data_IF_252764808264
#
_entry.id   IF_252764808264
#
_cell.length_a   1.000
_cell.length_b   1.000
_cell.length_c   1.000
_cell.angle_alpha   90.00
_cell.angle_beta   90.00
_cell.angle_gamma   90.00
#
_symmetry.space_group_name_H-M   'P 1'
#
loop_
_entity.id
_entity.type
_entity.pdbx_description
1 polymer ?
#
# COMPACT_ATOMS: atom_id res chain seq x y z
N UNK A 1 -30.79 -15.39 -38.33
CA UNK A 1 -29.40 -14.66 -38.86
C UNK A 1 -29.46 -13.80 -37.65
N UNK A 2 -28.34 -14.07 -36.33
CA UNK A 2 -28.07 -13.11 -35.14
C UNK A 2 -26.95 -12.78 -36.10
N UNK A 3 -26.65 -11.17 -36.83
CA UNK A 3 -25.44 -10.51 -36.97
C UNK A 3 -24.41 -10.01 -35.43
N UNK A 4 -23.33 -10.15 -35.50
CA UNK A 4 -22.63 -10.42 -34.31
C UNK A 4 -22.56 -8.80 -34.40
N UNK A 5 -22.71 -8.58 -32.84
CA UNK A 5 -22.78 -7.11 -32.13
C UNK A 5 -21.41 -6.43 -32.88
N UNK A 6 -21.44 -5.44 -33.27
CA UNK A 6 -19.51 -4.32 -33.72
C UNK A 6 -19.38 -4.44 -32.48
N UNK A 7 -18.62 -4.75 -32.38
CA UNK A 7 -17.20 -4.21 -30.94
C UNK A 7 -16.69 -2.80 -31.49
N UNK A 8 -17.32 -1.58 -30.79
CA UNK A 8 -17.54 -0.34 -31.25
C UNK A 8 -16.07 0.23 -30.83
N UNK A 9 -14.70 -0.17 -31.34
CA UNK A 9 -13.72 0.77 -30.88
C UNK A 9 -13.62 1.63 -31.51
N UNK A 10 -13.76 2.46 -30.43
CA UNK A 10 -13.25 4.15 -30.13
C UNK A 10 -12.47 4.70 -31.21
N UNK A 11 -13.40 5.41 -32.06
CA UNK A 11 -11.16 5.99 -33.00
C UNK A 11 -10.47 7.16 -32.04
N UNK A 12 -9.62 7.23 -32.95
CA UNK A 12 -8.36 7.76 -32.36
C UNK A 12 -8.59 9.46 -31.86
N UNK A 13 -9.70 9.96 -32.53
CA UNK A 13 -10.39 11.39 -32.10
C UNK A 13 -11.41 10.95 -30.97
N UNK A 14 -12.41 10.05 -31.18
CA UNK A 14 -12.67 9.72 -29.54
C UNK A 14 -12.09 9.63 -28.31
N UNK A 15 -10.90 9.01 -28.74
CA UNK A 15 -10.20 8.96 -27.59
C UNK A 15 -9.35 10.17 -26.95
N UNK A 16 -9.29 11.27 -28.10
CA UNK A 16 -8.88 12.53 -27.40
C UNK A 16 -9.80 13.18 -26.85
N UNK A 17 -10.88 13.18 -27.54
CA UNK A 17 -11.92 14.27 -27.21
C UNK A 17 -12.44 13.52 -25.79
N UNK A 18 -11.92 12.05 -25.87
CA UNK A 18 -13.00 11.47 -24.32
C UNK A 18 -11.14 12.39 -22.74
N UNK A 19 -10.20 12.29 -23.24
CA UNK A 19 -8.67 12.71 -22.62
C UNK A 19 -9.23 14.04 -22.42
N UNK A 20 -9.31 15.18 -23.07
CA UNK A 20 -9.81 16.50 -22.92
C UNK A 20 -11.12 16.61 -22.16
N UNK A 21 -12.14 15.88 -22.26
CA UNK A 21 -13.33 15.69 -21.54
C UNK A 21 -13.00 15.42 -20.24
N UNK A 22 -12.03 14.64 -20.22
CA UNK A 22 -12.12 14.20 -18.80
C UNK A 22 -11.02 14.93 -17.34
N UNK A 23 -9.98 15.83 -18.55
CA UNK A 23 -9.24 16.77 -17.93
C UNK A 23 -9.97 18.30 -17.80
N UNK A 24 -11.04 18.30 -18.52
CA UNK A 24 -11.39 19.75 -18.50
C UNK A 24 -12.67 20.32 -17.36
N UNK A 25 -12.16 19.63 -15.95
CA UNK A 25 -13.42 19.70 -14.84
C UNK A 25 -12.24 19.85 -13.58
N UNK A 26 -12.28 20.89 -13.31
CA UNK A 26 -11.37 21.18 -11.89
C UNK A 26 -11.84 19.67 -10.42
N UNK A 27 -12.57 19.25 -10.36
CA UNK A 27 -12.96 18.45 -9.41
C UNK A 27 -12.33 17.23 -10.05
N UNK A 28 -12.77 16.98 -11.48
CA UNK A 28 -11.81 15.19 -11.71
C UNK A 28 -10.32 15.39 -11.76
N UNK A 29 -9.68 16.70 -11.91
CA UNK A 29 -8.25 16.78 -11.73
C UNK A 29 -7.89 16.63 -10.41
N UNK A 30 -9.02 17.34 -9.51
CA UNK A 30 -8.66 16.79 -7.66
C UNK A 30 -8.30 15.52 -7.63
N UNK A 31 -9.63 14.93 -8.14
CA UNK A 31 -9.75 13.72 -8.22
C UNK A 31 -8.37 12.82 -8.47
N UNK A 32 -8.01 13.02 -9.38
CA UNK A 32 -7.01 12.07 -10.04
C UNK A 32 -5.40 12.56 -9.22
N UNK A 33 -5.63 14.21 -8.55
CA UNK A 33 -4.18 14.07 -7.63
C UNK A 33 -4.79 13.73 -6.33
N UNK A 34 -5.63 13.12 -6.02
CA UNK A 34 -6.14 12.82 -4.25
C UNK A 34 -5.52 11.16 -4.89
N UNK A 35 -6.12 10.52 -6.01
CA UNK A 35 -5.51 9.29 -6.84
C UNK A 35 -3.81 8.60 -7.11
N UNK A 36 -3.10 10.20 -6.39
CA UNK A 36 -2.16 9.77 -7.15
C UNK A 36 -1.03 8.72 -6.46
N UNK A 37 -0.95 9.28 -5.64
CA UNK A 37 -0.59 7.78 -4.52
C UNK A 37 -1.33 6.51 -3.75
N UNK A 38 -2.31 7.08 -3.24
CA UNK A 38 -4.07 6.45 -3.20
C UNK A 38 -5.33 5.54 -4.06
N UNK A 39 -5.56 4.33 -3.38
CA UNK A 39 -7.00 4.38 -3.63
C UNK A 39 -8.06 4.30 -2.62
N UNK A 40 -8.99 4.89 -2.93
CA UNK A 40 -10.16 4.97 -2.27
C UNK A 40 -11.45 4.73 -2.87
N UNK A 41 -12.87 4.54 -2.12
CA UNK A 41 -13.41 3.99 -2.67
C UNK A 41 -14.56 4.84 -3.08
N UNK A 42 -15.54 4.99 -3.59
CA UNK A 42 -16.78 5.62 -3.80
C UNK A 42 -17.22 6.49 -3.07
N UNK A 43 -17.38 5.90 -1.66
CA UNK A 43 -17.57 6.43 -0.10
C UNK A 43 -16.91 7.70 0.20
N UNK A 44 -15.99 6.97 0.37
CA UNK A 44 -14.53 7.67 0.64
C UNK A 44 -13.92 9.11 0.06
N UNK A 45 -14.62 8.77 -1.50
CA UNK A 45 -13.98 10.08 -2.69
C UNK A 45 -15.34 11.08 -1.72
N UNK A 46 -16.11 10.38 -1.74
CA UNK A 46 -17.54 11.60 -1.70
C UNK A 46 -17.78 12.68 -0.34
N UNK A 47 -16.97 11.70 0.47
CA UNK A 47 -16.63 12.22 2.05
C UNK A 47 -15.68 13.11 1.63
N UNK A 48 -14.44 13.23 0.80
CA UNK A 48 -12.97 13.66 0.79
C UNK A 48 -13.31 15.05 0.17
N UNK A 49 -14.36 14.93 -0.41
CA UNK A 49 -14.90 15.62 -1.82
C UNK A 49 -16.13 16.78 -1.59
N UNK A 50 -16.53 16.47 -0.15
CA UNK A 50 -17.82 17.01 0.31
C UNK A 50 -18.92 16.85 -0.35
N UNK A 51 -19.37 15.71 -1.51
CA UNK A 51 -20.02 15.59 -2.91
C UNK A 51 -21.06 14.53 -2.70
N UNK A 52 -21.93 14.32 -2.91
CA UNK A 52 -22.94 13.40 -3.38
C UNK A 52 -22.32 12.15 -3.79
N UNK A 53 -22.67 11.14 -3.24
CA UNK A 53 -22.01 9.38 -3.80
C UNK A 53 -22.27 9.41 -5.47
N UNK A 54 -23.67 9.68 -5.66
CA UNK A 54 -23.96 10.14 -7.30
C UNK A 54 -23.53 10.68 -8.38
N UNK A 55 -22.68 12.08 -7.39
CA UNK A 55 -21.99 13.04 -8.55
C UNK A 55 -20.16 12.23 -8.68
N UNK A 56 -19.67 11.97 -7.11
CA UNK A 56 -18.89 11.49 -7.51
C UNK A 56 -18.63 10.09 -8.56
N UNK A 57 -19.63 9.16 -8.34
CA UNK A 57 -19.72 8.37 -9.11
C UNK A 57 -19.67 8.80 -11.18
N UNK A 58 -20.30 9.59 -11.03
CA UNK A 58 -20.46 10.40 -12.30
C UNK A 58 -19.14 10.60 -13.03
N UNK A 59 -18.10 11.62 -11.88
CA UNK A 59 -16.88 12.27 -12.19
C UNK A 59 -15.72 10.78 -12.52
N UNK A 60 -16.25 9.89 -12.06
CA UNK A 60 -15.23 8.70 -11.85
C UNK A 60 -16.01 7.69 -13.11
N UNK A 61 -16.97 7.96 -13.48
CA UNK A 61 -17.14 7.08 -14.75
C UNK A 61 -16.63 7.93 -15.94
N UNK A 62 -16.66 9.21 -16.07
CA UNK A 62 -16.00 10.07 -17.29
C UNK A 62 -14.51 9.77 -16.78
N UNK A 63 -13.55 9.51 -16.17
CA UNK A 63 -12.23 9.33 -15.97
C UNK A 63 -12.30 7.64 -16.22
N UNK A 64 -12.91 6.98 -15.88
CA UNK A 64 -12.35 5.74 -16.41
C UNK A 64 -12.64 5.33 -17.45
N UNK A 65 -13.52 6.16 -18.30
CA UNK A 65 -14.08 5.88 -20.02
C UNK A 65 -13.17 6.99 -21.00
N UNK A 66 -11.67 7.76 -19.99
CA UNK A 66 -10.67 8.00 -21.18
C UNK A 66 -9.64 7.15 -20.48
N UNK A 67 -9.77 6.19 -19.40
CA UNK A 67 -8.79 5.29 -18.98
C UNK A 67 -7.64 6.13 -18.46
N UNK A 68 -8.18 6.83 -17.52
CA UNK A 68 -7.39 7.66 -16.72
C UNK A 68 -7.30 6.85 -15.00
N UNK A 69 -8.38 6.29 -14.57
CA UNK A 69 -8.60 6.12 -13.34
C UNK A 69 -8.45 4.10 -13.96
N UNK A 70 -8.28 3.19 -13.02
CA UNK A 70 -8.42 2.00 -12.96
C UNK A 70 -9.49 1.17 -12.00
N UNK A 71 -9.85 0.06 -12.03
CA UNK A 71 -11.02 0.17 -10.85
C UNK A 71 -10.40 -1.38 -10.15
N UNK A 72 -10.23 -1.42 -8.97
CA UNK A 72 -9.66 -3.02 -8.28
C UNK A 72 -11.33 -2.73 -7.25
N UNK A 73 -12.15 -4.44 -7.68
CA UNK A 73 -12.58 -4.75 -6.89
C UNK A 73 -12.35 -5.32 -5.46
N UNK A 74 -13.14 -5.21 -4.30
CA UNK A 74 -12.67 -6.16 -3.24
C UNK A 74 -13.90 -6.25 -2.37
N UNK A 75 -14.26 -7.27 -2.97
CA UNK A 75 -15.42 -7.98 -2.11
C UNK A 75 -16.91 -7.41 -2.62
N UNK A 76 -17.58 -6.25 -1.97
CA UNK A 76 -18.39 -5.66 -2.13
C UNK A 76 -18.23 -4.40 -2.40
N UNK A 77 -16.74 -3.31 -2.44
CA UNK A 77 -15.95 -2.00 -2.47
C UNK A 77 -15.28 -2.39 -3.99
N UNK A 78 -16.19 -1.51 -4.78
CA UNK A 78 -14.75 -0.85 -5.65
C UNK A 78 -14.10 0.55 -5.34
N UNK A 79 -12.64 0.47 -5.43
CA UNK A 79 -11.75 1.23 -5.27
C UNK A 79 -10.90 1.61 -6.90
N UNK A 80 -10.88 2.89 -6.60
CA UNK A 80 -10.23 3.28 -7.77
C UNK A 80 -9.16 4.03 -7.29
N UNK A 81 -7.88 3.91 -8.45
CA UNK A 81 -6.43 4.15 -8.59
C UNK A 81 -6.28 4.88 -10.22
N UNK A 82 -5.34 5.54 -9.86
CA UNK A 82 -4.60 6.33 -11.09
C UNK A 82 -4.36 5.29 -11.90
N UNK A 83 -4.75 5.57 -13.56
CA UNK A 83 -4.12 4.24 -14.64
C UNK A 83 -3.26 4.86 -14.80
N UNK A 84 -1.75 4.14 -14.74
CA UNK A 84 -0.58 4.66 -15.80
C UNK A 84 -0.41 4.65 -16.84
N UNK A 85 0.14 5.70 -17.32
CA UNK A 85 0.07 6.46 -18.55
C UNK A 85 1.17 5.68 -19.12
N UNK A 86 0.71 4.62 -20.41
CA UNK A 86 0.98 4.11 -21.39
C UNK A 86 2.08 4.71 -22.85
N UNK A 87 2.95 5.61 -22.69
CA UNK A 87 3.25 6.35 -23.28
C UNK A 87 3.42 5.85 -24.85
N UNK A 88 3.37 4.36 -25.10
CA UNK A 88 4.27 4.29 -26.48
C UNK A 88 2.51 3.44 -27.12
N UNK A 89 1.03 3.81 -26.75
CA UNK A 89 0.34 3.98 -27.09
C UNK A 89 -0.57 5.67 -27.60
N UNK A 90 -1.74 5.13 -28.30
CA UNK A 90 -2.02 6.70 -29.03
C UNK A 90 -2.37 7.25 -27.73
N UNK A 91 -2.44 8.70 -27.98
CA UNK A 91 -2.73 9.44 -26.31
C UNK A 91 -2.07 9.15 -25.49
N UNK A 92 -1.46 8.39 -25.21
CA UNK A 92 -0.43 8.52 -24.35
C UNK A 92 0.52 8.96 -23.15
N UNK A 93 0.91 9.93 -24.98
CA UNK A 93 1.62 11.49 -24.20
C UNK A 93 0.70 12.30 -23.58
N UNK A 94 -0.17 12.52 -23.98
CA UNK A 94 -1.16 12.99 -23.64
C UNK A 94 -1.91 13.19 -21.60
N UNK A 95 -1.64 11.61 -22.04
CA UNK A 95 -2.49 11.21 -20.32
C UNK A 95 -1.31 11.40 -19.50
N UNK A 96 0.25 10.90 -19.78
CA UNK A 96 1.24 11.29 -18.98
C UNK A 96 1.16 12.87 -18.48
N UNK A 97 1.57 13.71 -20.11
CA UNK A 97 1.51 15.05 -19.55
C UNK A 97 0.40 15.58 -18.41
N UNK A 98 -0.63 14.95 -18.91
CA UNK A 98 -1.88 15.46 -17.94
C UNK A 98 -1.84 15.07 -16.59
N UNK A 99 -1.46 13.73 -16.27
CA UNK A 99 -0.55 13.55 -14.65
C UNK A 99 -0.09 14.38 -14.27
N UNK A 100 1.08 14.74 -14.90
CA UNK A 100 2.32 15.20 -14.55
C UNK A 100 1.78 16.82 -14.11
N UNK A 101 0.85 17.34 -14.79
CA UNK A 101 0.42 18.50 -14.34
C UNK A 101 -0.36 18.58 -13.14
N UNK A 102 -1.44 17.39 -13.18
CA UNK A 102 -1.98 16.97 -11.85
C UNK A 102 -1.40 16.60 -11.06
N UNK A 103 -0.19 16.20 -10.77
CA UNK A 103 0.76 16.27 -9.88
C UNK A 103 1.34 17.38 -9.23
N UNK A 104 1.71 18.37 -9.72
CA UNK A 104 1.91 19.75 -9.78
C UNK A 104 0.89 20.69 -8.51
N UNK A 105 -0.36 20.05 -8.78
CA UNK A 105 -1.12 20.90 -7.96
C UNK A 105 -1.57 20.52 -6.88
N UNK A 106 -1.76 21.30 -5.94
CA UNK A 106 -1.80 21.08 -4.73
C UNK A 106 -3.66 21.29 -4.23
N UNK A 107 -4.03 20.17 -3.17
CA UNK A 107 -4.99 19.77 -3.08
C UNK A 107 -5.38 20.84 -2.16
N UNK A 108 -6.71 21.23 -2.14
CA UNK A 108 -7.73 22.80 -0.94
C UNK A 108 -7.18 22.15 0.31
N UNK A 109 -6.71 22.53 1.63
CA UNK A 109 -6.38 22.09 2.79
C UNK A 109 -7.70 21.60 3.42
N UNK A 110 -9.06 21.63 2.78
CA UNK A 110 -10.44 21.30 3.59
C UNK A 110 -9.82 19.85 2.59
N UNK A 111 -10.00 19.78 1.71
CA UNK A 111 -9.90 18.47 1.41
C UNK A 111 -8.37 17.19 1.71
N UNK A 112 -7.27 17.74 2.11
CA UNK A 112 -6.06 17.43 2.38
C UNK A 112 -6.87 17.08 4.12
N UNK A 113 -7.16 17.93 4.87
CA UNK A 113 -7.68 17.11 6.01
C UNK A 113 -8.68 15.73 5.83
N UNK A 114 -9.87 16.28 5.14
CA UNK A 114 -10.78 15.28 4.60
C UNK A 114 -10.32 13.76 4.20
N UNK A 115 -8.93 13.70 3.80
CA UNK A 115 -8.17 12.68 3.10
C UNK A 115 -7.18 12.10 4.08
N UNK A 116 -6.58 13.00 4.90
CA UNK A 116 -6.23 12.46 6.99
C UNK A 116 -7.09 11.63 7.62
N UNK A 117 -8.63 12.32 7.65
CA UNK A 117 -9.63 11.72 8.65
C UNK A 117 -10.14 10.00 7.69
N UNK A 118 -9.72 9.74 6.56
CA UNK A 118 -10.05 8.82 5.79
C UNK A 118 -9.11 7.90 6.12
N UNK A 119 -7.68 8.09 6.24
CA UNK A 119 -6.92 7.48 6.72
C UNK A 119 -6.37 7.04 8.41
N UNK A 120 -7.09 7.90 9.20
CA UNK A 120 -6.96 7.66 10.41
C UNK A 120 -8.48 6.95 10.85
N UNK A 121 -9.47 7.13 10.02
CA UNK A 121 -10.58 5.98 10.36
C UNK A 121 -10.01 4.42 10.20
N UNK A 122 -9.09 4.14 9.26
CA UNK A 122 -8.78 3.10 7.97
C UNK A 122 -7.75 2.53 9.42
N UNK A 123 -6.92 3.50 9.88
CA UNK A 123 -5.81 3.20 10.94
C UNK A 123 -6.16 2.44 11.98
N UNK A 124 -7.63 3.50 12.57
CA UNK A 124 -8.34 3.27 13.62
C UNK A 124 -9.03 1.20 13.31
N UNK A 125 -9.39 1.20 12.45
CA UNK A 125 -10.22 -0.01 11.96
C UNK A 125 -9.37 -1.18 12.38
N UNK A 126 -7.94 -1.03 11.87
CA UNK A 126 -6.73 -1.96 11.91
C UNK A 126 -6.42 -2.25 13.38
N UNK A 127 -5.90 -1.17 14.10
CA UNK A 127 -5.51 -1.43 15.23
C UNK A 127 -6.79 -1.86 15.75
N UNK A 128 -8.10 -1.52 15.89
CA UNK A 128 -8.92 -2.55 16.77
C UNK A 128 -8.85 -3.87 16.13
N UNK A 129 -9.36 -4.31 15.18
CA UNK A 129 -9.22 -5.61 14.73
C UNK A 129 -7.69 -6.20 15.49
N UNK A 130 -6.76 -5.44 14.98
CA UNK A 130 -5.53 -6.69 16.22
C UNK A 130 -5.54 -6.91 17.69
N UNK A 131 -6.28 -5.26 18.07
CA UNK A 131 -6.45 -5.68 19.57
C UNK A 131 -7.13 -6.60 20.03
N UNK A 132 -8.29 -7.24 19.38
CA UNK A 132 -9.47 -8.10 19.39
C UNK A 132 -8.70 -9.30 19.44
N UNK A 133 -7.80 -10.06 17.59
CA UNK A 133 -7.80 -11.48 17.37
C UNK A 133 -6.18 -11.62 18.02
N UNK A 134 -5.75 -10.89 18.74
CA UNK A 134 -4.22 -11.05 18.96
C UNK A 134 -4.35 -13.02 19.54
N UNK A 135 -5.08 -12.98 20.42
CA UNK A 135 -5.18 -14.68 20.79
C UNK A 135 -5.50 -15.35 19.69
N UNK A 136 -5.81 -15.31 18.61
CA UNK A 136 -6.06 -15.80 17.20
C UNK A 136 -5.48 -15.38 16.05
N UNK A 137 -4.26 -14.46 16.07
CA UNK A 137 -4.07 -14.34 15.31
C UNK A 137 -3.07 -15.36 14.45
N UNK A 138 -2.26 -15.98 15.04
CA UNK A 138 -1.38 -16.98 14.20
C UNK A 138 -2.03 -18.31 13.62
N UNK A 139 -3.31 -18.34 13.57
CA UNK A 139 -3.98 -19.66 13.08
C UNK A 139 -4.88 -18.86 12.11
N UNK A 140 -5.10 -17.33 12.29
CA UNK A 140 -5.72 -16.56 10.71
C UNK A 140 -4.80 -16.19 9.90
N UNK A 141 -3.50 -15.75 10.32
CA UNK A 141 -2.07 -14.87 9.60
C UNK A 141 -2.03 -15.79 8.55
N UNK A 142 -1.30 -17.45 8.71
CA UNK A 142 -1.48 -18.70 7.52
C UNK A 142 -2.20 -18.68 6.73
N UNK A 143 -3.77 -18.41 6.93
CA UNK A 143 -4.45 -18.61 5.98
C UNK A 143 -4.54 -18.07 4.27
N UNK A 144 -3.48 -16.89 3.85
CA UNK A 144 -3.39 -16.63 2.70
C UNK A 144 -1.83 -17.01 2.38
N UNK A 145 -1.15 -16.61 2.98
CA UNK A 145 0.30 -17.06 3.04
C UNK A 145 1.02 -16.69 4.49
N UNK A 146 1.38 -18.03 4.76
CA UNK A 146 2.58 -18.09 6.00
C UNK A 146 3.85 -17.48 5.77
N UNK A 147 4.79 -17.48 6.57
CA UNK A 147 6.00 -17.38 6.50
C UNK A 147 6.80 -18.59 5.69
N UNK A 148 6.38 -19.94 5.74
CA UNK A 148 7.21 -20.66 5.05
C UNK A 148 7.13 -20.67 3.49
N UNK A 149 5.55 -20.07 3.15
CA UNK A 149 5.31 -19.58 1.57
C UNK A 149 6.69 -19.20 0.78
N UNK A 150 7.52 -17.99 1.42
CA UNK A 150 7.91 -17.15 1.04
C UNK A 150 9.04 -16.64 1.60
N UNK A 151 9.45 -17.51 3.09
CA UNK A 151 10.77 -17.29 3.62
C UNK A 151 12.13 -17.71 2.97
N UNK A 152 11.84 -18.77 2.00
CA UNK A 152 12.97 -18.99 1.04
C UNK A 152 13.22 -17.73 0.03
N UNK A 153 12.54 -17.34 -0.40
CA UNK A 153 12.71 -16.28 -1.50
C UNK A 153 13.38 -14.76 -1.13
N UNK A 154 12.54 -14.58 -0.14
CA UNK A 154 13.09 -13.74 1.10
C UNK A 154 14.25 -13.83 1.28
N UNK A 155 14.62 -14.90 2.07
CA UNK A 155 16.13 -15.28 2.54
C UNK A 155 17.13 -14.90 0.95
N UNK A 156 16.62 -15.55 0.19
CA UNK A 156 17.94 -15.46 -0.86
C UNK A 156 18.22 -13.96 -1.39
N UNK A 157 16.72 -13.31 -1.20
CA UNK A 157 17.11 -11.62 -1.51
C UNK A 157 17.92 -11.00 -0.49
N UNK A 158 17.53 -11.14 0.76
CA UNK A 158 18.38 -10.83 1.69
C UNK A 158 19.80 -11.10 1.75
N UNK A 159 19.98 -12.36 1.40
CA UNK A 159 21.48 -12.86 1.55
C UNK A 159 22.19 -12.51 -0.25
N UNK A 160 21.67 -11.95 -1.08
CA UNK A 160 21.95 -11.33 -2.33
C UNK A 160 22.75 -9.58 -1.73
N UNK A 161 22.12 -9.46 -0.75
CA UNK A 161 22.82 -7.92 -0.50
C UNK A 161 23.47 -8.15 0.49
N UNK A 162 24.74 -6.91 0.42
CA UNK A 162 26.08 -7.14 0.93
C UNK A 162 25.59 -5.80 2.55
N UNK A 163 25.93 -6.34 3.52
CA UNK A 163 25.94 -5.64 4.51
C UNK A 163 26.91 -5.98 5.46
N UNK A 164 27.65 -4.90 6.19
CA UNK A 164 29.16 -4.76 6.63
C UNK A 164 28.25 -5.68 8.42
N UNK A 165 29.22 -6.35 8.82
CA UNK A 165 28.86 -7.56 10.26
C UNK A 165 28.32 -6.30 11.72
N UNK A 166 28.44 -5.19 11.49
CA UNK A 166 27.88 -4.14 12.23
C UNK A 166 26.14 -3.65 11.80
N UNK A 167 25.91 -4.28 10.98
CA UNK A 167 24.48 -3.48 10.56
C UNK A 167 23.65 -4.08 11.08
N UNK A 168 22.74 -2.74 11.52
CA UNK A 168 21.56 -3.42 12.03
C UNK A 168 20.38 -3.45 11.11
N UNK A 169 18.92 -4.48 11.47
CA UNK A 169 18.07 -4.41 10.42
C UNK A 169 16.96 -3.29 11.57
N UNK A 170 15.66 -3.06 10.73
CA UNK A 170 14.43 -2.23 11.81
C UNK A 170 13.55 -3.72 11.09
N UNK A 171 12.62 -4.28 11.67
CA UNK A 171 11.26 -4.81 10.87
C UNK A 171 10.07 -4.07 11.76
N UNK A 172 9.12 -3.66 10.68
CA UNK A 172 7.90 -3.18 10.92
C UNK A 172 6.98 -4.50 10.97
N UNK A 173 6.34 -4.26 11.60
CA UNK A 173 4.89 -5.21 11.64
C UNK A 173 5.67 -6.87 12.40
N UNK A 174 6.84 -6.95 13.43
CA UNK A 174 7.05 -8.24 13.24
C UNK A 174 6.17 -9.62 13.27
N UNK A 175 4.21 -9.25 13.98
CA UNK A 175 3.59 -10.44 13.62
C UNK A 175 4.07 -11.08 15.28
N UNK A 176 3.85 -12.42 15.21
CA UNK A 176 4.18 -13.15 15.95
C UNK A 176 6.07 -13.65 16.48
N UNK A 177 6.84 -12.62 15.77
CA UNK A 177 8.48 -12.80 15.91
C UNK A 177 8.87 -14.09 14.66
N UNK A 178 8.21 -14.55 14.36
CA UNK A 178 8.39 -15.89 13.28
C UNK A 178 10.00 -15.75 12.37
N UNK A 179 9.78 -14.35 11.88
CA UNK A 179 11.10 -13.88 10.75
C UNK A 179 12.21 -13.35 11.93
N UNK A 180 12.14 -12.69 13.40
CA UNK A 180 13.02 -12.32 13.70
C UNK A 180 14.71 -13.14 13.96
N UNK A 181 14.62 -14.30 14.25
CA UNK A 181 15.32 -15.35 14.53
C UNK A 181 16.68 -15.22 13.22
N UNK A 182 15.74 -14.87 11.97
CA UNK A 182 16.38 -14.89 10.47
C UNK A 182 17.24 -13.39 10.54
N UNK A 183 16.46 -12.37 11.07
CA UNK A 183 16.97 -11.35 11.65
C UNK A 183 18.43 -11.27 11.94
N UNK A 184 18.23 -11.44 13.37
CA UNK A 184 18.78 -12.11 14.36
C UNK A 184 20.16 -12.15 13.80
N UNK A 185 20.23 -13.69 13.14
CA UNK A 185 21.60 -13.83 12.15
C UNK A 185 22.49 -13.26 11.79
N UNK A 186 21.67 -12.25 11.10
CA UNK A 186 22.52 -11.70 9.96
C UNK A 186 23.51 -10.47 10.22
N UNK A 187 22.10 -9.64 11.27
CA UNK A 187 22.72 -8.13 11.93
C UNK A 187 22.98 -8.26 13.03
N UNK A 188 23.54 -7.26 13.68
CA UNK A 188 24.25 -7.01 14.90
C UNK A 188 23.21 -6.65 15.55
N UNK A 189 22.05 -6.11 15.28
CA UNK A 189 21.06 -5.33 16.14
C UNK A 189 20.05 -5.02 15.62
N UNK A 190 18.68 -5.92 15.95
CA UNK A 190 17.58 -6.13 15.40
C UNK A 190 16.35 -5.44 16.17
N UNK A 191 15.94 -4.49 15.38
CA UNK A 191 14.73 -3.21 16.18
C UNK A 191 13.42 -3.74 15.36
N UNK A 192 12.81 -4.41 16.41
CA UNK A 192 10.81 -4.52 15.49
C UNK A 192 10.22 -3.87 16.24
N UNK A 193 9.67 -2.92 15.20
CA UNK A 193 8.23 -2.06 16.02
C UNK A 193 7.01 -2.55 15.64
N UNK A 194 5.77 -2.34 16.59
CA UNK A 194 4.76 -2.71 16.33
C UNK A 194 3.57 -1.60 16.72
N UNK A 195 2.71 -1.57 16.43
CA UNK A 195 1.30 -0.57 17.40
C UNK A 195 0.56 -1.87 18.29
N UNK A 196 0.70 -2.89 18.03
CA UNK A 196 -0.02 -3.79 18.99
C UNK A 196 0.57 -4.42 20.09
N UNK A 197 0.44 -3.54 21.41
CA UNK A 197 0.92 -4.40 22.36
C UNK A 197 1.16 -6.05 22.48
N UNK A 198 -0.21 -6.45 22.12
CA UNK A 198 -0.53 -7.93 22.49
C UNK A 198 0.60 -8.39 20.99
N UNK A 199 0.50 -8.00 19.96
CA UNK A 199 1.50 -8.47 18.92
C UNK A 199 3.10 -8.81 19.73
N UNK A 200 3.82 -7.54 20.16
CA UNK A 200 4.98 -7.87 21.02
C UNK A 200 4.94 -8.53 21.82
N UNK A 201 3.89 -8.70 22.32
CA UNK A 201 4.29 -9.78 24.11
C UNK A 201 4.17 -11.37 23.14
N UNK A 202 3.70 -11.69 21.90
CA UNK A 202 3.66 -12.57 21.13
C UNK A 202 4.98 -12.98 20.98
N UNK A 203 5.75 -11.73 19.93
CA UNK A 203 6.97 -12.05 19.59
C UNK A 203 8.37 -12.21 21.07
N UNK A 204 8.08 -11.22 21.67
CA UNK A 204 8.64 -11.44 22.85
C UNK A 204 9.07 -13.17 23.36
N UNK A 205 8.00 -13.78 23.43
CA UNK A 205 8.05 -14.73 24.23
C UNK A 205 8.64 -15.99 22.84
N UNK A 206 8.44 -15.11 21.55
CA UNK A 206 8.94 -16.01 20.86
C UNK A 206 10.82 -15.81 20.92
N UNK A 207 10.87 -14.51 20.70
CA UNK A 207 12.55 -14.54 20.80
C UNK A 207 13.13 -15.28 22.27
N UNK A 208 12.22 -14.92 23.43
CA UNK A 208 12.96 -15.52 24.73
C UNK A 208 13.02 -16.99 24.27
N UNK A 209 12.16 -17.56 23.83
CA UNK A 209 12.21 -19.09 23.53
C UNK A 209 13.67 -19.88 22.80
N UNK A 210 13.87 -18.81 21.77
CA UNK A 210 14.60 -18.90 20.68
C UNK A 210 16.34 -18.43 21.62
N UNK A 211 16.45 -17.42 22.66
CA UNK A 211 17.32 -17.26 22.68
C UNK A 211 18.05 -15.79 22.64
N UNK A 212 17.23 -15.07 21.50
CA UNK A 212 17.39 -14.08 20.45
C UNK A 212 18.10 -12.81 22.15
N UNK A 213 18.84 -12.46 21.81
CA UNK A 213 19.57 -11.50 22.81
C UNK A 213 20.37 -10.07 22.05
N UNK A 214 19.99 -10.12 20.60
CA UNK A 214 20.06 -8.72 20.18
C UNK A 214 19.04 -8.25 19.64
N UNK A 215 17.66 -8.75 19.59
CA UNK A 215 16.12 -7.94 19.54
C UNK A 215 16.22 -6.94 20.23
N UNK A 216 15.50 -6.04 20.08
CA UNK A 216 14.55 -4.70 20.50
C UNK A 216 12.89 -4.49 20.09
N UNK A 217 12.05 -5.09 21.16
CA UNK A 217 10.91 -4.75 20.67
C UNK A 217 10.46 -3.44 21.02
N UNK A 218 9.89 -2.55 20.16
CA UNK A 218 9.36 -1.34 20.52
C UNK A 218 7.83 -0.98 20.36
N UNK A 219 7.10 -0.67 21.40
CA UNK A 219 5.89 -0.39 21.02
C UNK A 219 6.13 1.32 20.72
N UNK A 220 5.21 1.29 19.04
CA UNK A 220 5.40 2.75 18.27
C UNK A 220 4.76 2.02 17.11
N UNK A 221 3.86 3.40 16.84
CA UNK A 221 3.69 3.68 15.11
C UNK A 221 4.76 3.88 14.65
N UNK A 222 4.92 2.71 13.43
CA UNK A 222 6.12 2.93 12.26
C UNK A 222 6.39 3.95 11.76
N UNK A 223 5.09 5.26 11.40
CA UNK A 223 4.88 6.03 10.51
C UNK A 223 4.80 7.36 11.64
N UNK A 224 5.09 7.11 12.64
CA UNK A 224 5.21 8.50 14.09
C UNK A 224 5.87 8.37 14.49
N UNK A 225 7.24 9.43 14.73
CA UNK A 225 7.72 9.85 16.33
C UNK A 225 8.67 9.06 16.12
N UNK A 226 9.88 8.00 15.30
CA UNK A 226 10.96 7.00 15.66
C UNK A 226 11.78 7.27 14.95
N UNK A 227 12.64 7.87 15.21
CA UNK A 227 14.36 8.18 14.65
C UNK A 227 14.97 7.26 14.33
N UNK A 228 14.35 5.97 14.54
CA UNK A 228 15.15 4.83 14.67
C UNK A 228 15.36 4.51 12.92
N UNK A 229 17.12 4.64 12.41
CA UNK A 229 17.10 3.78 11.20
C UNK A 229 18.40 3.12 10.88
N UNK A 230 18.16 1.90 10.04
CA UNK A 230 18.74 1.19 9.90
C UNK A 230 19.44 0.63 8.72
N UNK A 231 20.51 0.02 8.74
CA UNK A 231 20.78 -0.53 6.92
C UNK A 231 20.09 -1.23 6.22
N UNK A 232 19.16 -2.16 6.81
CA UNK A 232 17.65 -3.09 6.63
C UNK A 232 16.73 -2.67 7.04
N UNK A 233 15.83 -2.17 6.58
CA UNK A 233 14.30 -2.17 6.64
C UNK A 233 13.39 -3.09 6.25
N UNK A 234 12.74 -3.78 6.96
CA UNK A 234 12.22 -5.17 6.47
C UNK A 234 10.57 -5.08 6.44
N UNK A 235 9.83 -5.21 5.34
CA UNK A 235 8.25 -5.36 6.13
C UNK A 235 7.73 -6.46 5.41
N UNK A 236 7.29 -7.70 5.96
CA UNK A 236 6.92 -8.77 5.89
C UNK A 236 5.16 -9.25 6.11
N UNK A 237 4.61 -9.28 4.36
CA UNK A 237 2.87 -8.92 5.07
C UNK A 237 2.50 -8.14 5.89
N UNK A 238 2.85 -6.63 5.84
CA UNK A 238 2.01 -6.33 6.85
C UNK A 238 1.71 -4.83 6.09
N UNK A 239 1.61 -4.03 4.44
CA UNK A 239 1.89 -3.30 3.91
C UNK A 239 0.19 -3.54 3.73
N UNK A 240 -0.15 -4.38 3.64
CA UNK A 240 -1.59 -4.07 3.39
C UNK A 240 -2.53 -4.00 4.81
N UNK A 241 -2.14 -3.71 5.71
CA UNK A 241 -2.41 -3.17 6.85
C UNK A 241 -1.96 -1.55 7.10
N UNK A 242 -1.79 -1.01 6.31
CA UNK A 242 -1.36 0.67 6.34
C UNK A 242 -2.16 1.42 5.61
N UNK A 243 -3.23 2.44 6.22
CA UNK A 243 -4.37 2.98 5.31
C UNK A 243 -3.89 3.85 4.58
N UNK A 244 -2.31 4.19 4.35
CA UNK A 244 -1.90 4.76 3.10
C UNK A 244 -0.75 4.33 2.77
N UNK A 245 -0.79 2.94 2.01
CA UNK A 245 0.94 2.27 1.85
C UNK A 245 2.04 2.68 0.87
N UNK A 246 1.68 3.89 0.31
CA UNK A 246 2.92 4.09 -0.99
C UNK A 246 3.18 5.27 0.64
N UNK A 247 2.42 6.44 1.36
CA UNK A 247 3.09 7.29 2.12
C UNK A 247 3.87 6.43 3.06
N UNK A 248 3.30 4.88 3.59
CA UNK A 248 4.10 4.11 4.23
C UNK A 248 5.34 3.73 3.99
N UNK A 249 6.15 3.40 2.22
CA UNK A 249 6.66 3.54 1.90
C UNK A 249 7.81 4.46 2.09
N UNK A 250 7.15 5.58 1.45
CA UNK A 250 7.97 6.62 1.14
C UNK A 250 8.81 7.03 2.79
N UNK A 251 7.94 6.91 3.77
CA UNK A 251 8.24 7.35 5.68
C UNK A 251 9.32 6.34 5.71
N UNK A 252 9.15 4.97 5.12
CA UNK A 252 9.95 3.91 5.87
C UNK A 252 11.30 3.98 4.97
N UNK A 253 11.27 4.12 3.51
CA UNK A 253 12.44 4.44 2.46
C UNK A 253 13.36 5.64 3.70
N UNK A 254 12.23 6.90 4.20
CA UNK A 254 13.49 7.77 5.06
C UNK A 254 14.75 7.01 5.76
N UNK A 255 14.17 6.02 6.50
CA UNK A 255 14.83 5.33 7.94
C UNK A 255 15.60 4.44 7.12
N UNK A 256 15.70 3.98 6.16
CA UNK A 256 17.12 3.19 5.67
C UNK A 256 18.74 4.18 5.28
N UNK A 257 19.16 3.67 5.84
CA UNK A 257 20.53 4.37 5.88
C UNK A 257 20.76 4.70 4.68
N UNK A 258 21.79 5.61 3.86
CA UNK A 258 22.64 5.79 2.91
C UNK A 258 23.15 4.29 2.61
N UNK A 259 22.62 3.88 1.54
CA UNK A 259 23.43 2.75 0.63
C UNK A 259 22.81 1.22 1.56
N UNK A 260 22.26 1.47 2.36
CA UNK A 260 21.07 0.61 3.07
C UNK A 260 19.73 -0.20 2.13
N UNK A 261 18.85 -1.02 2.45
CA UNK A 261 18.28 -1.37 1.48
C UNK A 261 16.44 -1.40 2.38
N UNK A 262 15.50 -1.23 1.35
CA UNK A 262 14.45 -1.35 2.22
C UNK A 262 13.62 -2.70 1.39
N UNK A 263 13.49 -3.81 2.05
CA UNK A 263 12.93 -5.57 1.63
C UNK A 263 11.32 -4.83 1.96
N UNK A 264 10.59 -5.08 1.01
CA UNK A 264 9.03 -5.39 1.26
C UNK A 264 8.48 -6.85 0.13
N UNK A 265 7.84 -7.60 1.67
CA UNK A 265 7.07 -9.29 0.90
C UNK A 265 5.63 -8.96 1.26
N UNK A 266 4.77 -8.91 -0.23
CA UNK A 266 3.41 -8.64 0.28
C UNK A 266 2.59 -9.58 -0.65
N UNK A 267 1.25 -9.75 -0.77
CA UNK A 267 0.57 -10.22 -1.67
C UNK A 267 0.32 -9.10 -2.55
N UNK A 268 0.56 -10.40 -3.77
CA UNK A 268 0.04 -9.60 -4.94
C UNK A 268 -1.87 -9.97 -5.14
N UNK A 269 -2.10 -8.58 -6.23
CA UNK A 269 -3.49 -8.14 -5.77
C UNK A 269 -4.49 -9.88 -6.07
N UNK A 270 -5.52 -10.07 -4.94
CA UNK A 270 -6.24 -11.01 -5.18
C UNK A 270 -7.71 -10.99 -4.80
N UNK A 271 -8.71 -11.74 -5.37
CA UNK A 271 -9.89 -11.32 -4.52
C UNK A 271 -10.79 -12.30 -3.64
N UNK A 272 -10.14 -12.23 -2.77
CA UNK A 272 -10.65 -13.26 -1.49
C UNK A 272 -10.87 -12.12 -0.76
N UNK A 273 -12.25 -11.92 -0.50
CA UNK A 273 -12.80 -10.74 0.40
C UNK A 273 -13.00 -11.19 1.98
N UNK A 274 -13.03 -12.58 2.07
CA UNK A 274 -13.12 -12.93 3.21
C UNK A 274 -11.52 -12.71 4.29
N UNK A 275 -10.83 -12.16 3.99
CA UNK A 275 -9.12 -12.05 4.40
C UNK A 275 -9.59 -10.61 5.15
N UNK A 276 -10.18 -10.03 4.85
CA UNK A 276 -10.87 -8.51 5.16
C UNK A 276 -11.06 -8.52 6.81
N UNK A 277 -12.25 -9.68 6.94
CA UNK A 277 -12.90 -10.20 7.73
C UNK A 277 -12.10 -11.60 8.89
N UNK A 278 -11.01 -11.84 8.56
CA UNK A 278 -10.33 -13.24 9.40
C UNK A 278 -9.17 -12.87 9.57
N UNK A 279 -8.53 -11.85 8.75
CA UNK A 279 -6.64 -11.26 8.97
C UNK A 279 -6.49 -9.84 9.03
N UNK A 280 -8.15 -8.49 8.71
CA UNK A 280 -7.87 -7.82 8.98
C UNK A 280 -7.21 -6.81 7.86
N UNK A 281 -7.09 -7.31 6.34
CA UNK A 281 -6.93 -6.77 5.28
C UNK A 281 -7.73 -5.76 5.27
N UNK A 282 -6.83 -4.30 5.58
CA UNK A 282 -7.04 -3.15 4.29
C UNK A 282 -7.14 -2.89 2.87
N UNK A 283 -6.04 -4.03 2.51
CA UNK A 283 -5.74 -3.82 0.84
C UNK A 283 -6.30 -5.58 0.58
N UNK A 284 -6.40 -6.07 -0.40
CA UNK A 284 -6.09 -7.17 -0.62
C UNK A 284 -5.09 -7.46 -1.36
N UNK A 285 -4.23 -6.93 -1.35
CA UNK A 285 -2.58 -7.47 -1.32
C UNK A 285 -3.10 -5.99 -2.89
N UNK A 286 -1.07 -5.51 -3.65
CA UNK A 286 -1.13 -5.32 -4.53
C UNK A 286 -0.64 -5.42 -6.17
N UNK A 287 -0.58 -4.46 -6.76
CA UNK A 287 -0.47 -4.52 -8.45
C UNK A 287 1.29 -4.50 -8.32
N UNK A 288 1.80 -5.05 -8.67
CA UNK A 288 3.25 -5.35 -9.35
C UNK A 288 3.77 -3.72 -9.35
N UNK A 289 3.28 -2.93 -10.48
CA UNK A 289 3.36 -2.03 -10.87
C UNK A 289 3.50 -1.08 -10.17
N UNK A 290 2.26 -1.01 -9.15
CA UNK A 290 2.19 0.01 -7.89
C UNK A 290 3.33 0.22 -6.99
N UNK A 291 3.54 -1.05 -6.47
CA UNK A 291 4.52 -1.24 -5.94
C UNK A 291 6.08 -0.74 -6.08
N UNK A 292 6.44 -1.36 -7.86
CA UNK A 292 7.45 -0.34 -8.45
C UNK A 292 7.97 0.87 -8.30
N UNK A 293 6.31 1.52 -8.68
CA UNK A 293 6.23 2.88 -9.00
C UNK A 293 6.61 3.32 -7.50
N UNK A 294 6.20 3.12 -6.07
CA UNK A 294 6.11 3.34 -4.87
C UNK A 294 7.14 3.80 -4.25
N UNK A 295 7.75 2.54 -5.33
CA UNK A 295 9.15 2.48 -4.43
C UNK A 295 10.29 3.41 -4.94
N UNK A 296 10.09 3.51 -6.53
CA UNK A 296 10.89 4.76 -6.96
C UNK A 296 10.45 6.04 -6.92
N UNK A 297 9.17 6.35 -6.40
CA UNK A 297 8.92 7.87 -5.92
C UNK A 297 9.45 8.12 -4.66
N UNK A 298 10.00 6.87 -3.69
CA UNK A 298 10.56 7.02 -2.50
C UNK A 298 11.94 7.16 -2.59
N UNK A 299 12.64 6.69 -3.58
CA UNK A 299 14.31 7.06 -3.64
C UNK A 299 15.11 5.74 -3.88
#
# INVERSE_FOLDING_TARGET
MNLPAKIFQPSTSDLLASLCKAGGDPLRLHILRALANDSFGVLELAQIFATGQSGISHHLKVLAQAGLVATRREGNAIFYRRALAQTDVFGGTLHAALLEEVDALQLPADVQSRIGAVHAQRAAASSDFFARMADSFQAQQDLIAGLPQYRDSLLTLLDSLSFPATASALEIGPGDGSFLPELASRFAQVTAVDNSLAMLEIARQHCANQGLANIRLELADALQGSDISADCVVLNMVLHHFAAPAEAIKSLAERVRPGGSLLITELCSHNQSWAREACGDLWLGFEQDDLARWAELAG
#
